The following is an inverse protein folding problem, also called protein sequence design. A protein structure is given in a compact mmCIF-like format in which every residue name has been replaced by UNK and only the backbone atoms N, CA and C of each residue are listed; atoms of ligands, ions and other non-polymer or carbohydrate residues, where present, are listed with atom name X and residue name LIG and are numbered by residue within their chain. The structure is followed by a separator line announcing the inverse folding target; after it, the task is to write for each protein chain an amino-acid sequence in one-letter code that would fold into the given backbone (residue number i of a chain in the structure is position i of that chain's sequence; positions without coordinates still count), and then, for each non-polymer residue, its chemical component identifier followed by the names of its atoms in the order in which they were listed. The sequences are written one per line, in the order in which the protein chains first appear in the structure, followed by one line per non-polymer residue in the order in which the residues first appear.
data_IF_063853774828
#
_entry.id   IF_063853774828
#
_cell.length_a   1.000
_cell.length_b   1.000
_cell.length_c   1.000
_cell.angle_alpha   90.00
_cell.angle_beta   90.00
_cell.angle_gamma   90.00
#
_symmetry.space_group_name_H-M   'P 1'
#
loop_
_entity.id
_entity.type
_entity.pdbx_description
1 polymer ?
#
# COMPACT_ATOMS: atom_id res chain seq x y z
N UNK A 1 -11.06 3.22 -15.31
CA UNK A 1 -9.38 3.94 -14.69
C UNK A 1 -9.67 4.13 -13.41
N UNK A 2 -10.82 5.30 -12.95
CA UNK A 2 -11.11 5.87 -11.99
C UNK A 2 -11.25 5.03 -10.68
N UNK A 3 -12.14 3.71 -11.24
CA UNK A 3 -12.44 2.39 -10.37
C UNK A 3 -11.23 1.58 -9.96
N UNK A 4 -10.49 1.88 -11.36
CA UNK A 4 -9.53 0.80 -10.57
C UNK A 4 -8.49 1.13 -9.72
N UNK A 5 -7.87 2.78 -10.25
CA UNK A 5 -7.29 3.32 -9.13
C UNK A 5 -7.96 3.69 -7.81
N UNK A 6 -9.78 3.83 -7.75
CA UNK A 6 -9.86 4.36 -5.81
C UNK A 6 -9.88 2.70 -5.49
N UNK A 7 -10.27 1.56 -6.56
CA UNK A 7 -9.93 0.04 -5.57
C UNK A 7 -8.40 -0.04 -4.69
N UNK A 8 -7.34 0.03 -5.75
CA UNK A 8 -5.81 -0.08 -5.32
C UNK A 8 -5.56 0.85 -4.53
N UNK A 9 -6.02 2.12 -4.28
CA UNK A 9 -5.97 3.31 -3.50
C UNK A 9 -6.51 2.48 -2.32
N UNK A 10 -7.29 2.74 -2.36
CA UNK A 10 -8.28 1.58 -0.81
C UNK A 10 -7.88 0.70 -0.29
N UNK A 11 -7.18 -0.13 -0.95
CA UNK A 11 -6.27 -1.90 -0.92
C UNK A 11 -5.40 -1.03 -0.01
N UNK A 12 -4.11 -0.31 -0.75
CA UNK A 12 -3.36 -0.15 -0.38
C UNK A 12 -3.41 0.19 1.29
N UNK A 13 -4.53 1.49 1.50
CA UNK A 13 -4.62 2.22 2.62
C UNK A 13 -4.68 0.97 3.66
N UNK A 14 -5.72 0.28 3.28
CA UNK A 14 -5.86 -1.14 4.22
C UNK A 14 -4.80 -2.07 4.35
N UNK A 15 -3.91 -2.12 4.17
CA UNK A 15 -2.42 -2.79 4.10
C UNK A 15 -1.30 -1.96 4.07
N UNK A 16 -1.26 -0.95 4.19
CA UNK A 16 -0.21 0.17 4.67
C UNK A 16 -1.02 0.57 6.13
N UNK A 17 -2.20 0.91 6.45
CA UNK A 17 -2.49 0.90 7.50
C UNK A 17 -2.56 -0.26 8.17
N UNK A 18 -2.46 -0.83 8.02
CA UNK A 18 -2.55 -2.72 8.73
C UNK A 18 -1.08 -3.25 9.13
N UNK A 19 -0.22 -2.81 8.44
CA UNK A 19 1.24 -2.72 8.23
C UNK A 19 1.52 -1.95 9.43
N UNK A 20 1.39 -0.63 9.15
CA UNK A 20 1.19 -0.04 10.61
C UNK A 20 1.15 -0.20 11.71
N UNK A 21 -0.11 -0.16 11.94
CA UNK A 21 -1.05 -0.46 13.07
C UNK A 21 0.01 -1.99 13.90
N UNK A 22 0.06 -2.68 12.63
CA UNK A 22 0.94 -4.35 13.51
C UNK A 22 2.47 -3.71 13.91
N UNK A 23 3.16 -2.62 13.15
CA UNK A 23 4.37 -1.98 13.79
C UNK A 23 4.19 -1.35 15.28
N UNK A 24 3.09 -0.69 15.08
CA UNK A 24 3.00 -0.01 16.68
C UNK A 24 2.86 -0.72 17.55
N UNK A 25 1.34 -2.28 17.53
CA UNK A 25 0.99 -2.77 18.31
C UNK A 25 2.25 -3.70 18.34
N UNK A 26 3.39 -4.14 18.12
CA UNK A 26 4.37 -4.68 18.34
C UNK A 26 4.94 -4.30 19.15
N UNK A 27 5.57 -3.15 19.00
CA UNK A 27 6.33 -1.80 20.22
C UNK A 27 5.73 -2.19 21.00
N UNK A 28 4.62 -2.12 21.22
CA UNK A 28 3.53 -1.67 22.50
C UNK A 28 3.20 -2.59 22.46
N UNK A 29 3.01 -3.78 22.09
CA UNK A 29 2.60 -5.42 22.90
C UNK A 29 1.23 -5.41 23.30
N UNK A 30 0.32 -4.71 22.27
CA UNK A 30 -1.06 -4.17 22.39
C UNK A 30 -2.01 -5.23 21.37
N UNK A 31 -3.06 -4.81 21.95
CA UNK A 31 -4.40 -5.67 20.95
C UNK A 31 -3.92 -4.70 19.47
N UNK A 32 -3.60 -3.87 19.06
CA UNK A 32 -3.47 -2.84 17.76
C UNK A 32 -2.86 -3.85 17.11
N UNK A 33 -2.22 -4.50 16.99
CA UNK A 33 -1.51 -5.97 16.26
C UNK A 33 -2.92 -6.89 15.70
N UNK A 34 -3.66 -7.10 16.68
CA UNK A 34 -5.09 -7.57 16.05
C UNK A 34 -5.79 -6.70 14.96
N UNK A 35 -6.09 -5.25 15.25
CA UNK A 35 -6.86 -4.34 14.76
C UNK A 35 -5.40 -4.26 13.37
N UNK A 36 -4.62 -4.34 13.00
CA UNK A 36 -3.87 -4.94 12.29
C UNK A 36 -3.80 -5.25 11.47
N UNK A 37 -3.96 -7.10 12.04
CA UNK A 37 -4.19 -8.30 11.11
C UNK A 37 -5.49 -7.94 10.52
N UNK A 38 -6.70 -7.85 11.24
CA UNK A 38 -8.15 -7.19 10.38
C UNK A 38 -7.69 -6.44 9.10
N UNK A 39 -7.34 -6.01 8.95
CA UNK A 39 -6.95 -4.77 8.12
C UNK A 39 -6.14 -5.19 6.94
N UNK A 40 -5.30 -6.18 7.34
CA UNK A 40 -4.83 -6.85 6.04
C UNK A 40 -5.37 -8.30 5.49
N UNK A 41 -6.23 -8.66 6.50
CA UNK A 41 -7.61 -9.20 5.37
C UNK A 41 -8.52 -8.47 4.85
N UNK A 42 -9.07 -7.51 5.76
CA UNK A 42 -9.88 -6.75 4.74
C UNK A 42 -9.31 -6.18 3.27
N UNK A 43 -8.04 -5.67 3.78
CA UNK A 43 -7.15 -5.46 2.25
C UNK A 43 -7.24 -6.89 1.12
N UNK A 44 -6.97 -8.04 1.74
CA UNK A 44 -6.69 -9.12 0.84
C UNK A 44 -7.98 -9.50 0.27
N UNK A 45 -9.32 -9.34 0.75
CA UNK A 45 -10.63 -9.42 0.19
C UNK A 45 -10.38 -8.34 -1.16
N UNK A 46 -10.32 -7.01 -0.68
CA UNK A 46 -10.50 -5.71 -1.48
C UNK A 46 -9.71 -5.79 -3.04
N UNK A 47 -8.49 -6.14 -2.52
CA UNK A 47 -7.82 -5.96 -3.52
C UNK A 47 -8.06 -6.67 -4.57
N UNK A 48 -8.55 -8.16 -4.18
CA UNK A 48 -8.66 -9.02 -5.27
C UNK A 48 -10.41 -9.27 -5.90
N UNK A 49 -11.39 -8.35 -5.73
CA UNK A 49 -12.34 -7.80 -6.29
C UNK A 49 -12.41 -6.98 -7.65
N UNK A 50 -10.83 -6.66 -8.17
CA UNK A 50 -11.05 -5.96 -9.60
C UNK A 50 -11.01 -7.10 -10.90
N UNK A 51 -10.60 -6.43 -12.42
CA UNK A 51 -11.37 -7.13 -12.97
C UNK A 51 -9.94 -7.26 -13.80
N UNK A 52 -8.76 -6.69 -13.22
CA UNK A 52 -7.49 -7.34 -14.13
C UNK A 52 -6.79 -8.47 -13.24
N UNK A 53 -6.40 -9.09 -14.67
CA UNK A 53 -5.52 -10.50 -13.95
C UNK A 53 -4.71 -10.11 -13.36
N UNK A 54 -4.16 -11.33 -12.26
CA UNK A 54 -3.53 -11.23 -11.44
C UNK A 54 -1.98 -10.63 -11.38
N UNK A 55 -1.28 -10.46 -12.61
CA UNK A 55 0.00 -10.62 -12.74
C UNK A 55 0.07 -8.66 -12.88
N UNK A 56 -0.96 -7.98 -13.83
CA UNK A 56 -1.60 -6.96 -13.99
C UNK A 56 -1.47 -5.86 -12.70
N UNK A 57 -2.40 -6.35 -12.13
CA UNK A 57 -3.13 -6.45 -10.47
C UNK A 57 -1.68 -5.64 -9.74
N UNK A 58 -1.03 -6.73 -9.67
CA UNK A 58 -0.08 -6.90 -8.66
C UNK A 58 1.07 -5.84 -8.94
N UNK A 59 1.35 -5.47 -10.14
CA UNK A 59 2.44 -4.39 -10.87
C UNK A 59 1.84 -3.02 -10.92
N UNK A 60 0.52 -3.15 -11.14
CA UNK A 60 -0.21 -1.30 -10.92
C UNK A 60 -0.32 -1.20 -9.20
N UNK A 61 -0.46 -2.57 -8.26
CA UNK A 61 -0.72 -2.31 -7.20
C UNK A 61 0.69 -1.99 -6.23
N UNK A 62 1.21 -2.55 -6.76
CA UNK A 62 3.27 -1.85 -6.08
C UNK A 62 3.38 -0.37 -6.21
N UNK A 63 2.94 -0.24 -7.08
CA UNK A 63 2.98 1.48 -7.41
C UNK A 63 2.40 2.73 -6.68
N UNK A 64 0.79 2.05 -6.15
CA UNK A 64 -0.19 2.60 -5.73
C UNK A 64 0.65 2.30 -4.38
N UNK A 65 1.05 0.80 -4.01
CA UNK A 65 1.04 0.16 -2.33
C UNK A 65 2.56 1.58 -2.11
N UNK A 66 3.61 1.86 -2.94
CA UNK A 66 4.49 2.70 -2.75
C UNK A 66 4.38 3.72 -2.30
N UNK A 67 3.68 4.86 -3.25
CA UNK A 67 3.12 5.97 -3.02
C UNK A 67 2.16 6.10 -1.47
N UNK A 68 1.65 5.30 -1.46
CA UNK A 68 0.77 4.62 -0.02
C UNK A 68 1.39 4.91 1.06
N UNK A 69 2.59 3.92 1.23
CA UNK A 69 3.44 3.69 2.04
C UNK A 69 4.16 4.99 2.57
N UNK A 70 4.89 5.53 1.44
CA UNK A 70 5.67 6.88 1.89
C UNK A 70 4.75 7.83 2.54
N UNK A 71 3.25 7.86 1.92
CA UNK A 71 2.57 9.21 2.59
C UNK A 71 2.25 8.53 3.67
N UNK A 72 1.93 7.42 4.35
CA UNK A 72 1.97 6.58 5.62
C UNK A 72 2.84 7.05 6.74
N UNK A 73 4.19 6.81 5.93
CA UNK A 73 5.49 6.59 6.89
C UNK A 73 5.72 8.29 6.77
N UNK A 74 5.46 9.40 6.21
CA UNK A 74 5.77 10.33 6.98
C UNK A 74 4.52 10.83 7.68
N UNK A 75 3.33 10.80 7.69
CA UNK A 75 2.14 10.80 8.75
C UNK A 75 1.96 10.54 9.76
N UNK A 76 2.52 9.33 10.06
CA UNK A 76 2.35 8.72 11.19
C UNK A 76 3.99 8.37 11.92
N UNK A 77 5.02 7.91 11.37
CA UNK A 77 6.50 7.75 11.88
C UNK A 77 7.53 8.89 11.55
N UNK A 78 6.73 9.88 11.07
CA UNK A 78 7.89 11.27 10.82
C UNK A 78 8.86 10.79 9.81
N UNK A 79 8.92 9.74 8.88
CA UNK A 79 10.66 9.39 8.17
C UNK A 79 9.99 10.51 6.47
N UNK A 80 10.96 10.55 6.68
CA UNK A 80 11.39 11.85 5.12
C UNK A 80 11.80 10.66 4.26
N UNK A 81 11.59 10.52 3.19
CA UNK A 81 12.19 9.68 2.28
C UNK A 81 13.52 10.36 2.09
N UNK A 82 14.65 9.26 1.43
CA UNK A 82 16.01 10.00 1.09
C UNK A 82 15.74 9.87 -0.43
N UNK A 83 16.49 10.68 -0.77
CA UNK A 83 16.89 11.07 -2.65
C UNK A 83 16.80 10.00 -3.20
N UNK A 84 17.88 8.82 -2.70
CA UNK A 84 17.16 7.52 -3.80
C UNK A 84 15.55 6.55 -3.25
N UNK A 85 14.83 6.36 -2.36
CA UNK A 85 13.92 6.07 -2.09
C UNK A 85 12.99 7.37 -3.60
N UNK A 86 13.16 8.00 -3.32
CA UNK A 86 12.33 9.02 -4.29
C UNK A 86 12.86 8.50 -5.47
N UNK A 87 14.13 8.70 -6.35
CA UNK A 87 14.39 8.26 -7.12
C UNK A 87 13.50 6.14 -8.12
N UNK A 88 14.32 5.27 -6.70
CA UNK A 88 13.87 4.26 -6.84
C UNK A 88 12.21 4.68 -6.81
N UNK A 89 11.74 5.17 -6.03
CA UNK A 89 9.77 5.29 -6.28
C UNK A 89 9.24 5.73 -7.65
N UNK A 90 10.10 6.58 -8.53
CA UNK A 90 9.78 7.01 -9.82
C UNK A 90 9.68 6.14 -10.64
N UNK A 91 10.73 5.31 -10.55
CA UNK A 91 11.19 4.13 -11.76
C UNK A 91 10.22 3.18 -11.30
N UNK A 92 9.43 3.00 -9.98
CA UNK A 92 7.98 1.74 -9.62
C UNK A 92 6.81 2.16 -9.60
N UNK A 93 6.81 3.93 -9.80
CA UNK A 93 5.63 4.60 -10.48
C UNK A 93 5.28 4.53 -11.76
N UNK A 94 6.58 4.64 -12.62
CA UNK A 94 6.60 4.70 -13.88
C UNK A 94 6.09 3.35 -14.65
N UNK A 95 6.91 2.39 -14.08
CA UNK A 95 6.99 0.74 -14.38
C UNK A 95 5.14 0.66 -14.43
N UNK A 96 4.71 0.60 -13.03
CA UNK A 96 3.10 0.42 -12.50
C UNK A 96 2.40 1.50 -13.50
N UNK A 97 2.73 2.77 -14.17
CA UNK A 97 1.70 3.49 -15.60
C UNK A 97 1.71 2.16 -16.61
N UNK A 98 2.94 2.06 -17.11
CA UNK A 98 3.40 1.36 -17.83
C UNK A 98 2.57 -0.03 -18.03
N UNK A 99 2.31 -0.22 -17.14
CA UNK A 99 1.82 -1.51 -16.78
C UNK A 99 0.55 -1.45 -17.04
N UNK A 100 -0.01 -0.65 -16.00
CA UNK A 100 -1.94 0.19 -16.58
C UNK A 100 -1.99 0.43 -17.77
N UNK A 101 -1.00 0.68 -18.74
CA UNK A 101 -1.24 0.73 -20.86
C UNK A 101 -2.01 2.59 -20.42
#
# INVERSE_FOLDING_TARGET
MIRILALLIGAALLEVGGLALMRQGLELRSWIVAAGAASLVAYGVLVNQGSLDFGRLMGCYIAVFFVVSQVIALLLFHHVPAARTLLGGALIVAGGITILG
#
